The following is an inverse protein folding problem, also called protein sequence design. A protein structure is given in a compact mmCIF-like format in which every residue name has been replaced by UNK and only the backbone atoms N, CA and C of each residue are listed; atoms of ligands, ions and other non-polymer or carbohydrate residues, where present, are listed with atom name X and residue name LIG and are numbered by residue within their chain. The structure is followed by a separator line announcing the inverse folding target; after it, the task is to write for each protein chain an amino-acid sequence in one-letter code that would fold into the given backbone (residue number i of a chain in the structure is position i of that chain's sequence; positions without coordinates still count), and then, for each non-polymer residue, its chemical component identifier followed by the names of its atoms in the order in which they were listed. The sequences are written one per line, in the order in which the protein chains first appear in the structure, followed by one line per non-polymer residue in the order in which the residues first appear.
data_IF_814197076197
#
_entry.id   IF_814197076197
#
_cell.length_a   1.000
_cell.length_b   1.000
_cell.length_c   1.000
_cell.angle_alpha   90.00
_cell.angle_beta   90.00
_cell.angle_gamma   90.00
#
_symmetry.space_group_name_H-M   'P 1'
#
loop_
_entity.id
_entity.type
_entity.pdbx_description
1 polymer ?
#
# COMPACT_ATOMS: atom_id res chain seq x y z
N UNK A 1 0.59 27.00 36.28
CA UNK A 1 -0.10 28.01 35.58
C UNK A 1 0.04 28.34 34.58
N UNK A 2 -0.53 29.21 33.94
CA UNK A 2 -0.12 29.60 31.99
C UNK A 2 -0.31 31.26 32.25
N UNK A 3 -0.09 31.58 31.26
CA UNK A 3 0.21 32.96 31.14
C UNK A 3 -1.04 33.50 30.20
N UNK A 4 -1.92 33.92 30.74
CA UNK A 4 -3.55 33.88 30.06
C UNK A 4 -3.58 34.67 28.48
N UNK A 5 -4.05 33.94 27.80
CA UNK A 5 -4.06 34.69 26.19
C UNK A 5 -2.22 34.95 25.90
N UNK A 6 -1.19 34.27 26.01
CA UNK A 6 -0.26 34.17 25.22
C UNK A 6 -0.04 33.70 24.03
N UNK A 7 -0.40 32.77 23.69
CA UNK A 7 -0.67 32.07 22.41
C UNK A 7 -1.75 33.06 21.41
N UNK A 8 -2.39 33.29 22.04
CA UNK A 8 -3.52 34.35 21.04
C UNK A 8 -2.35 35.28 20.99
N UNK A 9 -1.84 36.25 21.71
CA UNK A 9 -1.15 37.71 21.20
C UNK A 9 0.13 37.12 20.71
N UNK A 10 1.18 36.20 20.66
CA UNK A 10 1.72 35.55 19.50
C UNK A 10 1.18 34.99 18.66
N UNK A 11 0.31 34.38 18.33
CA UNK A 11 -0.71 34.74 17.07
C UNK A 11 -0.67 35.65 16.19
N UNK A 12 -1.09 36.25 16.87
CA UNK A 12 -1.78 37.72 16.26
C UNK A 12 -0.92 38.65 15.93
N UNK A 13 0.63 38.62 16.60
CA UNK A 13 0.99 39.65 16.44
C UNK A 13 2.52 39.20 15.69
N UNK A 14 2.95 37.92 16.09
CA UNK A 14 4.20 37.35 15.05
C UNK A 14 3.63 36.17 14.75
N UNK A 15 2.63 35.84 13.39
CA UNK A 15 2.04 34.68 12.92
C UNK A 15 3.61 34.11 12.49
N UNK A 16 3.34 32.65 12.59
CA UNK A 16 3.93 31.27 12.54
C UNK A 16 5.56 31.37 13.01
N UNK A 17 5.66 32.22 13.41
CA UNK A 17 7.33 32.55 14.11
C UNK A 17 7.87 31.92 15.33
N UNK A 18 6.02 31.65 16.36
CA UNK A 18 6.61 30.23 17.49
C UNK A 18 5.62 29.74 17.62
N UNK A 19 4.36 30.15 17.07
CA UNK A 19 3.45 28.86 16.97
C UNK A 19 3.31 28.60 15.32
N UNK A 20 3.75 27.22 15.39
CA UNK A 20 3.78 26.47 13.96
C UNK A 20 3.34 25.18 14.91
N UNK A 21 2.52 24.19 13.29
CA UNK A 21 2.54 22.53 13.76
C UNK A 21 3.74 22.08 13.94
N UNK A 22 3.88 20.84 14.11
CA UNK A 22 4.98 20.32 13.73
C UNK A 22 5.26 18.52 13.65
N UNK A 23 5.44 18.21 13.20
CA UNK A 23 5.48 16.54 12.88
C UNK A 23 6.97 16.12 14.27
N UNK A 24 6.29 15.43 14.96
CA UNK A 24 7.21 15.16 15.86
C UNK A 24 8.14 14.11 15.75
N UNK A 25 7.66 13.24 14.74
CA UNK A 25 9.03 12.47 14.13
C UNK A 25 10.02 13.25 12.84
N UNK A 26 9.52 14.18 12.75
CA UNK A 26 10.55 14.70 11.33
C UNK A 26 11.16 15.75 12.11
N UNK A 27 10.94 16.43 13.73
CA UNK A 27 11.50 16.72 14.61
C UNK A 27 12.51 15.95 14.88
N UNK A 28 12.18 14.90 15.18
CA UNK A 28 13.17 13.43 16.09
C UNK A 28 14.39 13.58 14.73
N UNK A 29 13.74 13.35 13.67
CA UNK A 29 14.94 12.56 12.55
C UNK A 29 15.89 13.77 11.97
N UNK A 30 15.49 14.87 11.96
CA UNK A 30 16.76 16.08 11.82
C UNK A 30 17.23 16.29 13.15
N UNK A 31 17.20 16.00 14.19
CA UNK A 31 17.41 16.02 15.48
C UNK A 31 18.87 14.62 15.46
N UNK A 32 18.36 13.28 14.87
CA UNK A 32 19.18 12.10 14.72
C UNK A 32 20.21 12.55 13.31
N UNK A 33 19.84 13.33 12.47
CA UNK A 33 21.03 13.44 11.44
C UNK A 33 21.57 14.50 12.27
N UNK A 34 21.33 15.76 12.78
CA UNK A 34 22.39 16.78 12.94
C UNK A 34 23.62 16.84 13.98
N UNK A 35 22.78 15.34 15.07
CA UNK A 35 23.27 15.04 16.29
C UNK A 35 24.21 13.88 16.52
N UNK A 36 23.14 12.92 15.59
CA UNK A 36 23.52 11.36 16.08
C UNK A 36 23.47 10.96 16.74
N UNK A 37 22.56 11.39 18.09
CA UNK A 37 21.97 10.93 19.07
C UNK A 37 20.65 10.63 19.00
N UNK A 38 19.95 9.83 20.17
CA UNK A 38 18.87 9.37 20.44
C UNK A 38 17.50 10.71 20.57
N UNK A 39 17.03 11.16 19.84
CA UNK A 39 16.06 11.74 20.72
C UNK A 39 15.28 11.49 21.88
N UNK A 40 15.22 12.57 22.53
CA UNK A 40 14.59 12.61 24.22
C UNK A 40 13.11 13.28 24.03
N UNK A 41 12.10 13.11 24.81
CA UNK A 41 10.72 13.94 24.91
C UNK A 41 10.68 14.48 25.45
N UNK A 42 10.52 15.72 26.35
CA UNK A 42 9.72 15.18 27.97
C UNK A 42 8.84 15.76 27.84
N UNK A 43 7.98 15.06 28.20
CA UNK A 43 6.00 15.18 28.56
C UNK A 43 5.77 15.85 30.06
N UNK A 44 5.35 16.98 29.60
CA UNK A 44 4.37 17.44 31.43
C UNK A 44 3.57 16.60 32.00
N UNK A 45 3.52 15.50 32.37
CA UNK A 45 2.54 14.81 32.94
C UNK A 45 1.44 15.47 33.79
N UNK A 46 1.32 16.83 34.53
CA UNK A 46 -0.08 17.46 34.76
C UNK A 46 -0.40 18.13 33.77
N UNK A 47 -0.06 18.56 32.64
CA UNK A 47 -0.79 19.27 31.41
C UNK A 47 -1.50 18.80 30.38
N UNK A 48 -0.62 17.23 30.44
CA UNK A 48 -0.93 16.04 29.34
C UNK A 48 -2.09 15.18 30.45
N UNK A 49 -2.22 15.20 31.53
CA UNK A 49 -3.42 14.72 32.39
C UNK A 49 -4.83 15.72 32.04
N UNK A 50 -4.40 16.35 31.85
CA UNK A 50 -5.75 17.39 31.28
C UNK A 50 -6.40 17.14 29.55
N UNK A 51 -5.49 17.22 29.14
CA UNK A 51 -5.93 16.85 27.78
C UNK A 51 -6.49 15.60 27.46
N UNK A 52 -5.84 14.88 28.25
CA UNK A 52 -7.09 13.21 28.07
C UNK A 52 -8.04 13.22 29.36
N UNK A 53 -8.36 14.56 30.07
CA UNK A 53 -9.89 14.49 30.60
C UNK A 53 -10.68 14.67 29.87
N UNK A 54 -10.15 15.81 28.65
CA UNK A 54 -11.38 16.39 27.86
C UNK A 54 -11.66 15.49 26.81
N UNK A 55 -10.96 14.35 26.30
CA UNK A 55 -11.50 13.43 25.30
C UNK A 55 -12.23 12.12 26.03
N UNK A 56 -12.58 11.93 27.08
CA UNK A 56 -13.27 11.22 27.95
C UNK A 56 -14.68 11.63 28.24
N UNK A 57 -15.38 11.04 27.35
CA UNK A 57 -16.96 11.60 27.12
C UNK A 57 -17.79 11.18 29.26
N UNK A 58 -17.82 12.05 29.75
CA UNK A 58 -18.43 12.89 30.49
C UNK A 58 -18.93 11.77 31.96
N UNK A 59 -18.53 10.29 31.92
CA UNK A 59 -19.37 9.29 32.73
C UNK A 59 -18.51 8.64 33.83
N UNK A 60 -17.40 8.70 34.08
CA UNK A 60 -16.61 8.24 35.08
C UNK A 60 -15.53 9.25 36.03
N UNK A 61 -15.31 10.68 36.26
CA UNK A 61 -14.42 11.61 37.19
C UNK A 61 -15.22 11.28 38.39
N UNK A 62 -15.75 10.83 38.85
CA UNK A 62 -16.00 10.84 40.17
C UNK A 62 -15.61 9.31 41.04
N UNK A 63 -15.65 8.56 40.70
CA UNK A 63 -15.75 7.26 40.98
C UNK A 63 -14.12 6.09 41.27
N UNK A 64 -13.15 7.29 41.41
CA UNK A 64 -11.75 6.75 41.70
C UNK A 64 -10.94 5.17 40.96
N UNK A 65 -11.64 4.99 39.70
CA UNK A 65 -10.42 4.56 38.52
C UNK A 65 -9.88 5.78 38.09
N UNK A 66 -9.64 6.67 37.98
CA UNK A 66 -8.92 7.70 37.09
C UNK A 66 -7.25 7.17 37.27
N UNK A 67 -6.41 7.07 38.41
CA UNK A 67 -5.18 6.28 38.15
C UNK A 67 -4.76 5.00 37.30
N UNK A 68 -5.68 3.98 37.49
CA UNK A 68 -5.84 3.02 36.22
C UNK A 68 -6.17 3.76 35.05
N UNK A 69 -6.91 4.47 34.65
CA UNK A 69 -7.28 4.50 33.43
C UNK A 69 -6.30 5.39 32.71
N UNK A 70 -6.02 6.36 33.77
CA UNK A 70 -4.56 7.14 33.41
C UNK A 70 -3.44 6.31 32.72
N UNK A 71 -2.88 4.85 33.77
CA UNK A 71 -1.91 4.66 33.78
C UNK A 71 -1.89 3.84 32.16
N UNK A 72 -3.21 3.87 32.34
CA UNK A 72 -3.23 2.39 30.68
C UNK A 72 -3.52 3.54 29.60
N UNK A 73 -3.76 4.85 29.64
CA UNK A 73 -3.79 5.66 28.46
C UNK A 73 -2.43 5.94 28.11
N UNK A 74 -1.25 6.26 29.04
CA UNK A 74 0.05 6.44 29.55
C UNK A 74 0.82 5.77 29.14
N UNK A 75 0.50 4.24 28.66
CA UNK A 75 0.81 2.65 28.94
C UNK A 75 0.19 3.05 27.14
N UNK A 76 -0.73 3.03 26.47
CA UNK A 76 -1.12 3.04 25.50
C UNK A 76 -0.26 4.17 24.45
N UNK A 77 -0.66 5.30 24.65
CA UNK A 77 0.52 6.38 24.50
C UNK A 77 1.51 6.54 24.23
N UNK A 78 2.23 5.35 24.97
CA UNK A 78 4.47 5.36 24.91
C UNK A 78 4.25 4.18 24.37
N UNK A 79 3.55 2.47 24.16
CA UNK A 79 3.28 1.84 23.61
C UNK A 79 3.60 1.94 21.78
N UNK A 80 2.22 3.25 21.58
CA UNK A 80 2.30 2.91 20.10
C UNK A 80 3.74 3.65 19.44
N UNK A 81 3.85 4.39 20.14
CA UNK A 81 5.65 4.92 19.53
C UNK A 81 6.79 3.77 19.57
N UNK A 82 6.68 2.55 20.58
CA UNK A 82 7.62 1.65 20.57
C UNK A 82 6.81 0.79 19.45
N UNK A 83 6.07 0.58 19.52
CA UNK A 83 5.21 -0.26 18.66
C UNK A 83 5.48 -0.18 16.80
N UNK A 84 5.28 0.96 17.04
CA UNK A 84 5.78 1.58 15.31
C UNK A 84 7.32 1.55 14.80
N UNK A 85 8.24 1.85 15.95
CA UNK A 85 9.38 1.47 15.69
C UNK A 85 9.95 0.06 15.41
N UNK A 86 9.16 -0.93 16.19
CA UNK A 86 9.77 -1.58 15.75
C UNK A 86 8.99 -3.08 14.45
N UNK A 87 7.72 -2.43 14.23
CA UNK A 87 6.43 -2.32 12.48
C UNK A 87 7.61 -1.97 11.48
N UNK A 88 8.70 -0.79 11.67
CA UNK A 88 9.45 -0.24 11.00
C UNK A 88 11.03 -0.40 10.80
N UNK A 89 11.38 -1.40 11.45
CA UNK A 89 12.56 -2.02 11.77
C UNK A 89 12.37 -3.64 11.10
N UNK A 90 10.77 -4.12 11.16
CA UNK A 90 10.50 -5.18 10.35
C UNK A 90 10.40 -5.66 8.67
N UNK A 91 9.90 -4.08 8.52
CA UNK A 91 9.59 -3.64 7.40
C UNK A 91 11.26 -3.51 6.63
N UNK A 92 12.35 -2.91 7.40
CA UNK A 92 13.43 -2.98 6.88
C UNK A 92 14.04 -4.07 6.26
N UNK A 93 14.04 -4.83 7.40
CA UNK A 93 14.84 -6.37 7.11
C UNK A 93 14.25 -6.95 6.01
N UNK A 94 12.85 -7.13 5.94
CA UNK A 94 11.90 -7.64 4.98
C UNK A 94 12.27 -6.60 3.47
N UNK A 95 12.42 -5.38 3.19
CA UNK A 95 12.85 -4.49 2.65
C UNK A 95 14.49 -4.80 2.06
N UNK A 96 15.24 -4.83 2.91
CA UNK A 96 16.89 -5.29 2.69
C UNK A 96 17.05 -6.59 2.29
N UNK A 97 15.77 -7.53 2.58
CA UNK A 97 15.93 -8.71 2.05
C UNK A 97 14.98 -9.48 0.57
N UNK A 98 14.57 -8.21 0.37
CA UNK A 98 13.79 -8.27 -1.02
C UNK A 98 12.08 -9.27 -1.13
N UNK A 99 11.81 -9.56 0.19
CA UNK A 99 10.83 -10.19 0.54
C UNK A 99 9.74 -9.65 0.82
N UNK A 100 9.37 -8.34 -0.04
CA UNK A 100 8.16 -7.59 0.19
C UNK A 100 8.33 -6.56 -1.15
N UNK A 101 7.51 -5.63 -1.92
CA UNK A 101 7.44 -4.93 -3.02
C UNK A 101 8.51 -3.36 -2.16
N UNK A 102 9.04 -2.95 -3.36
CA UNK A 102 10.05 -1.86 -3.11
C UNK A 102 9.20 -0.62 -2.29
N UNK A 103 8.13 -0.34 -2.94
CA UNK A 103 7.68 0.44 -2.18
C UNK A 103 6.96 0.45 -0.51
N UNK A 104 6.86 -0.64 0.00
CA UNK A 104 5.87 -1.03 1.59
C UNK A 104 6.97 -0.02 1.99
N UNK A 105 8.83 -0.25 2.50
CA UNK A 105 8.91 0.56 3.24
C UNK A 105 9.28 1.88 3.13
N UNK A 106 9.31 2.54 1.81
CA UNK A 106 9.87 3.81 1.93
C UNK A 106 8.38 4.64 2.04
N UNK A 107 6.95 4.30 1.88
CA UNK A 107 5.80 4.90 2.24
C UNK A 107 5.88 5.02 3.84
N UNK A 108 6.18 3.80 4.36
CA UNK A 108 5.64 3.59 5.94
C UNK A 108 6.60 5.04 6.68
N UNK A 109 7.89 4.77 5.88
CA UNK A 109 9.04 6.17 6.38
C UNK A 109 8.09 7.94 6.41
N UNK A 110 6.92 7.91 5.45
CA UNK A 110 6.51 9.08 4.92
C UNK A 110 7.15 9.39 3.32
N UNK A 111 7.96 9.01 2.62
CA UNK A 111 8.42 9.32 1.43
C UNK A 111 7.40 9.42 0.74
N UNK A 112 7.35 9.89 -0.72
CA UNK A 112 6.72 9.95 -1.79
C UNK A 112 6.79 8.50 -2.11
N UNK A 113 5.21 8.22 -2.71
CA UNK A 113 5.09 7.24 -3.79
C UNK A 113 5.34 7.11 -4.92
N UNK A 114 6.23 7.18 -5.78
CA UNK A 114 6.54 7.33 -7.24
C UNK A 114 5.40 6.16 -8.05
N UNK A 115 4.83 6.33 -8.94
CA UNK A 115 4.43 5.21 -9.91
C UNK A 115 5.36 5.98 -11.30
N UNK A 116 6.28 4.89 -11.76
CA UNK A 116 6.82 5.11 -12.89
C UNK A 116 5.96 5.67 -14.27
N UNK A 117 6.36 6.11 -15.53
CA UNK A 117 5.99 6.14 -17.07
C UNK A 117 5.46 4.98 -17.13
N UNK A 118 4.50 4.72 -17.66
CA UNK A 118 3.74 3.71 -18.69
C UNK A 118 3.76 3.71 -19.81
N UNK A 119 3.31 3.22 -21.00
CA UNK A 119 3.26 3.24 -22.57
C UNK A 119 1.41 3.61 -22.36
N UNK A 120 0.94 4.92 -21.89
CA UNK A 120 -0.08 4.89 -21.95
C UNK A 120 -0.63 6.18 -23.01
N UNK A 121 -1.66 5.71 -23.38
CA UNK A 121 -2.23 6.70 -24.33
C UNK A 121 -3.04 8.00 -23.46
N UNK A 122 -2.88 8.71 -23.11
CA UNK A 122 -3.48 10.11 -22.56
C UNK A 122 -4.17 10.99 -23.04
N UNK A 123 -4.48 10.75 -24.64
CA UNK A 123 -4.99 11.82 -24.91
C UNK A 123 -6.81 10.87 -25.49
N UNK A 124 -7.20 9.54 -25.11
CA UNK A 124 -7.70 8.11 -25.36
C UNK A 124 -8.62 8.49 -24.25
N UNK A 125 -10.35 9.63 -24.43
CA UNK A 125 -11.11 9.80 -23.22
C UNK A 125 -12.03 8.73 -22.85
N UNK A 126 -12.00 7.62 -23.36
CA UNK A 126 -12.17 6.52 -23.17
C UNK A 126 -11.68 5.38 -22.18
N UNK A 127 -10.79 5.50 -22.05
CA UNK A 127 -9.55 4.87 -21.13
C UNK A 127 -8.86 5.94 -19.71
N UNK A 128 -9.42 5.45 -18.52
CA UNK A 128 -8.41 5.99 -17.40
C UNK A 128 -7.04 5.51 -17.52
N UNK A 129 -6.57 6.45 -16.96
CA UNK A 129 -5.04 6.11 -17.02
C UNK A 129 -4.80 4.93 -15.77
N UNK A 130 -3.83 3.90 -15.34
CA UNK A 130 -3.75 3.13 -14.61
C UNK A 130 -2.99 3.38 -13.10
N UNK A 131 -2.73 4.53 -13.29
CA UNK A 131 -2.36 5.22 -12.02
C UNK A 131 -3.95 5.34 -11.29
N UNK A 132 -4.81 6.21 -11.92
CA UNK A 132 -5.99 6.37 -11.77
C UNK A 132 -6.97 4.76 -11.76
N UNK A 133 -6.84 3.93 -12.38
CA UNK A 133 -7.55 2.88 -12.42
C UNK A 133 -6.80 1.92 -10.73
N UNK A 134 -5.82 2.04 -10.62
CA UNK A 134 -5.46 1.29 -9.25
C UNK A 134 -5.28 2.12 -8.31
N UNK A 135 -5.61 3.03 -8.51
CA UNK A 135 -6.03 4.23 -7.19
C UNK A 135 -6.47 4.04 -6.02
N UNK A 136 -7.70 3.17 -6.18
CA UNK A 136 -8.54 2.86 -4.80
C UNK A 136 -7.99 1.73 -4.57
N UNK A 137 -7.00 0.83 -4.74
CA UNK A 137 -6.44 -0.45 -4.24
C UNK A 137 -5.25 0.25 -3.83
N UNK A 138 -4.62 0.80 -4.27
CA UNK A 138 -3.48 1.74 -3.41
C UNK A 138 -3.60 1.81 -2.18
N UNK A 139 -4.84 3.16 -1.99
CA UNK A 139 -5.71 3.30 -0.82
C UNK A 139 -5.89 2.85 0.37
N UNK A 140 -6.47 1.47 0.03
CA UNK A 140 -6.98 0.33 0.90
C UNK A 140 -5.06 -0.55 1.01
N UNK A 141 -4.28 -0.80 -0.06
CA UNK A 141 -2.88 -0.48 0.64
C UNK A 141 -2.59 0.17 1.59
N UNK A 142 -2.63 1.34 1.54
CA UNK A 142 -2.02 1.91 2.76
C UNK A 142 -2.93 2.37 4.03
N UNK A 143 -4.06 1.71 3.74
CA UNK A 143 -5.23 1.42 4.68
C UNK A 143 -4.48 0.01 5.76
N UNK A 144 -3.72 -1.09 4.76
CA UNK A 144 -2.76 -1.89 5.53
C UNK A 144 -2.23 -1.68 5.90
N UNK A 145 -1.05 -0.88 5.46
CA UNK A 145 0.36 -0.88 6.06
C UNK A 145 0.74 0.78 7.52
N UNK A 146 -0.63 1.28 7.13
CA UNK A 146 -0.84 2.58 7.82
C UNK A 146 -1.39 2.82 8.89
N UNK A 147 -2.26 1.45 9.32
CA UNK A 147 -3.52 0.79 10.61
C UNK A 147 -2.86 1.44 11.37
N UNK A 148 -1.76 0.92 11.80
CA UNK A 148 -0.85 1.15 13.10
C UNK A 148 -0.55 2.22 13.27
N UNK A 149 0.17 3.47 12.58
CA UNK A 149 0.10 4.78 12.80
C UNK A 149 -0.81 5.71 12.80
N UNK A 150 -1.02 6.11 14.21
CA UNK A 150 -1.93 7.26 14.19
C UNK A 150 -2.26 8.62 13.46
N UNK A 151 -0.43 8.98 13.06
CA UNK A 151 -0.64 10.40 12.84
C UNK A 151 -0.54 10.55 11.29
N UNK A 152 -1.07 9.55 10.19
CA UNK A 152 -0.44 9.49 9.08
C UNK A 152 -2.41 8.86 8.89
N UNK A 153 -3.01 10.23 7.72
CA UNK A 153 -4.05 10.34 7.19
C UNK A 153 -3.91 10.35 5.86
N UNK A 154 -2.94 10.73 5.45
CA UNK A 154 -2.62 10.83 3.83
C UNK A 154 -1.34 10.12 3.27
N UNK A 155 -1.26 9.54 1.81
CA UNK A 155 0.30 9.34 1.55
C UNK A 155 0.48 10.09 0.39
N UNK A 156 1.84 10.89 0.10
CA UNK A 156 1.85 11.82 -0.84
C UNK A 156 2.25 10.94 -1.83
N UNK A 157 1.65 11.08 -3.34
CA UNK A 157 1.59 10.17 -4.70
C UNK A 157 2.49 11.16 -5.51
N UNK A 158 3.44 11.06 -6.09
CA UNK A 158 3.79 11.19 -7.85
C UNK A 158 3.09 10.12 -9.30
N UNK A 159 2.40 10.55 -9.39
CA UNK A 159 1.91 9.36 -10.35
C UNK A 159 1.60 10.20 -11.75
N UNK A 160 1.95 9.61 -13.10
CA UNK A 160 1.61 10.63 -14.10
C UNK A 160 0.65 9.71 -14.55
N UNK A 161 -0.60 11.03 -14.63
CA UNK A 161 -1.58 10.58 -15.02
C UNK A 161 -2.03 11.11 -16.37
N UNK A 162 -1.35 11.85 -17.26
CA UNK A 162 -1.21 12.43 -18.28
C UNK A 162 -0.42 13.07 -19.18
N UNK A 163 -0.32 13.35 -20.50
CA UNK A 163 0.67 13.77 -20.48
C UNK A 163 1.68 14.94 -19.69
N UNK A 164 1.39 15.39 -18.67
CA UNK A 164 2.08 16.32 -18.32
C UNK A 164 2.53 15.46 -17.14
N UNK A 165 4.19 16.00 -16.78
CA UNK A 165 4.74 15.78 -15.53
C UNK A 165 4.34 16.05 -14.28
N UNK A 166 3.88 15.60 -13.00
CA UNK A 166 3.31 16.34 -11.69
C UNK A 166 4.49 17.16 -11.51
N UNK A 167 4.17 18.40 -11.22
CA UNK A 167 4.98 19.42 -10.32
C UNK A 167 4.78 19.22 -8.80
N UNK A 168 3.97 18.74 -8.18
CA UNK A 168 4.26 18.27 -6.91
C UNK A 168 3.22 17.35 -6.63
N UNK A 169 3.50 16.57 -5.58
CA UNK A 169 3.01 15.55 -5.04
C UNK A 169 1.33 15.35 -4.33
N UNK A 170 0.48 14.62 -4.84
CA UNK A 170 -0.80 14.74 -4.53
C UNK A 170 -0.96 13.97 -3.38
N UNK A 171 -1.48 14.69 -2.20
CA UNK A 171 -1.96 13.87 -0.92
C UNK A 171 -3.08 12.88 -0.97
N UNK A 172 -2.91 11.55 -1.27
CA UNK A 172 -4.16 10.41 -1.37
C UNK A 172 -4.64 10.02 0.01
N UNK A 173 -5.89 10.23 0.34
CA UNK A 173 -6.02 9.67 1.45
C UNK A 173 -5.93 8.14 2.08
N UNK A 174 -5.85 7.76 3.01
CA UNK A 174 -5.93 6.29 2.97
C UNK A 174 -7.18 6.25 3.49
N UNK A 175 -7.73 4.52 2.87
CA UNK A 175 -8.82 3.97 2.91
C UNK A 175 -8.58 3.10 3.67
N UNK A 176 -9.42 2.57 4.70
CA UNK A 176 -9.76 1.25 5.94
C UNK A 176 -10.32 0.35 4.90
N UNK A 177 -10.26 -0.86 5.52
CA UNK A 177 -11.49 -1.83 4.59
C UNK A 177 -12.30 -1.92 5.97
N UNK A 178 -13.39 -1.98 5.84
CA UNK A 178 -14.39 -2.25 6.71
C UNK A 178 -14.30 -3.50 7.89
N UNK A 179 -14.62 -3.17 8.68
CA UNK A 179 -13.69 -4.23 9.71
C UNK A 179 -12.62 -4.47 10.04
N UNK A 180 -11.62 -3.71 9.66
CA UNK A 180 -10.23 -3.81 9.59
C UNK A 180 -9.52 -4.54 10.87
N UNK A 181 -10.26 -4.00 11.89
CA UNK A 181 -9.78 -4.51 12.97
C UNK A 181 -10.16 -6.39 13.21
N UNK A 182 -11.09 -7.20 12.16
CA UNK A 182 -11.20 -8.40 12.75
C UNK A 182 -10.09 -9.13 11.63
N UNK A 183 -9.64 -8.42 10.57
CA UNK A 183 -8.52 -9.10 9.88
C UNK A 183 -7.27 -8.99 9.70
N UNK A 184 -6.55 -7.78 10.86
CA UNK A 184 -5.46 -7.20 10.82
C UNK A 184 -4.82 -7.98 12.17
N UNK A 185 -3.78 -8.53 12.68
CA UNK A 185 -3.37 -9.08 13.37
C UNK A 185 -2.31 -7.92 14.57
N UNK A 186 -2.04 -6.43 13.67
CA UNK A 186 -1.02 -6.30 13.61
C UNK A 186 0.44 -6.38 12.76
N UNK A 187 0.74 -5.60 12.26
CA UNK A 187 1.68 -6.01 10.87
C UNK A 187 3.02 -6.68 11.16
N UNK A 188 3.43 -6.38 12.71
CA UNK A 188 4.59 -7.60 13.15
C UNK A 188 4.07 -8.84 13.20
N UNK A 189 2.86 -9.28 13.79
CA UNK A 189 2.09 -10.77 13.67
C UNK A 189 1.92 -11.10 12.13
N UNK A 190 1.07 -10.31 11.58
CA UNK A 190 0.98 -10.50 10.10
C UNK A 190 1.91 -10.90 9.24
N UNK A 191 3.38 -10.25 9.29
CA UNK A 191 4.17 -10.23 8.85
C UNK A 191 5.37 -11.26 9.25
N UNK A 192 5.22 -12.13 10.96
CA UNK A 192 5.56 -13.33 11.16
C UNK A 192 5.59 -14.54 10.50
N UNK A 193 5.64 -15.09 10.78
CA UNK A 193 5.41 -16.96 10.61
C UNK A 193 4.67 -18.04 11.16
N UNK A 194 4.34 -16.69 12.57
CA UNK A 194 3.25 -17.28 13.24
C UNK A 194 2.43 -16.70 12.62
N UNK A 195 1.64 -15.58 12.11
CA UNK A 195 0.28 -15.78 11.18
C UNK A 195 -0.03 -16.76 10.81
N UNK A 196 -1.39 -17.24 10.99
CA UNK A 196 -1.80 -18.10 9.84
C UNK A 196 -2.20 -17.71 9.04
N UNK A 197 -2.05 -18.35 7.65
CA UNK A 197 -2.17 -17.76 6.11
C UNK A 197 -3.19 -17.73 5.78
N UNK A 198 -4.23 -18.48 6.50
CA UNK A 198 -5.76 -17.72 6.18
C UNK A 198 -6.08 -16.51 6.60
N UNK A 199 -5.76 -16.38 7.65
CA UNK A 199 -5.60 -14.74 7.77
C UNK A 199 -5.58 -13.60 6.98
N UNK A 200 -4.14 -13.81 6.51
CA UNK A 200 -3.66 -13.21 5.18
C UNK A 200 -4.31 -13.46 3.99
N UNK A 201 -4.63 -14.27 3.59
CA UNK A 201 -5.54 -14.40 2.33
C UNK A 201 -6.78 -13.88 3.29
N UNK A 202 -7.58 -13.40 3.94
CA UNK A 202 -8.83 -12.97 4.38
C UNK A 202 -8.20 -11.47 4.13
N UNK A 203 -7.41 -11.10 4.60
CA UNK A 203 -6.81 -9.67 4.75
C UNK A 203 -6.66 -9.51 3.01
N UNK A 204 -6.35 -9.94 2.23
CA UNK A 204 -6.02 -9.59 0.93
C UNK A 204 -7.11 -9.92 0.38
N UNK A 205 -8.59 -10.59 0.30
CA UNK A 205 -9.21 -10.22 -0.97
C UNK A 205 -10.59 -9.23 -0.22
N UNK A 206 -10.52 -9.34 1.04
CA UNK A 206 -11.26 -8.03 1.76
C UNK A 206 -10.85 -6.50 0.90
N UNK A 207 -8.97 -6.58 0.83
CA UNK A 207 -8.46 -5.07 0.53
C UNK A 207 -8.89 -4.91 -1.17
N UNK A 208 -8.74 -6.53 -1.50
CA UNK A 208 -8.66 -6.68 -3.00
C UNK A 208 -9.72 -5.45 -3.72
N UNK A 209 -10.78 -5.56 -3.33
CA UNK A 209 -12.22 -4.90 -3.75
C UNK A 209 -12.86 -4.27 -3.08
N UNK A 210 -13.79 -3.33 -2.87
CA UNK A 210 -14.76 -2.65 -2.15
C UNK A 210 -15.72 -3.34 -1.78
N UNK A 211 -16.37 -4.07 -2.46
CA UNK A 211 -17.66 -4.60 -2.35
C UNK A 211 -17.95 -6.31 -3.02
N UNK A 212 -17.55 -6.72 -3.90
CA UNK A 212 -17.97 -8.03 -4.12
C UNK A 212 -16.79 -8.72 -4.04
N UNK A 213 -16.39 -9.71 -3.08
CA UNK A 213 -15.29 -9.96 -2.60
C UNK A 213 -14.80 -11.35 -3.36
N UNK A 214 -14.01 -11.59 -3.54
CA UNK A 214 -12.96 -13.08 -3.80
C UNK A 214 -12.89 -14.43 -2.64
N UNK A 215 -13.32 -15.87 -2.38
CA UNK A 215 -13.29 -15.96 -1.55
C UNK A 215 -12.02 -16.38 -1.62
N UNK A 216 -11.26 -16.26 -0.03
CA UNK A 216 -10.38 -16.56 0.39
C UNK A 216 -9.57 -17.82 0.33
N UNK A 217 -10.76 -18.51 0.52
CA UNK A 217 -10.46 -20.59 -0.07
C UNK A 217 -9.99 -20.66 -1.31
N UNK A 218 -11.08 -20.21 -2.07
CA UNK A 218 -11.02 -19.76 -4.09
C UNK A 218 -9.31 -19.56 -3.89
N UNK A 219 -9.16 -18.57 -3.54
CA UNK A 219 -7.73 -17.73 -4.29
C UNK A 219 -7.01 -18.60 -3.30
N UNK A 220 -6.78 -18.94 -2.63
CA UNK A 220 -5.52 -19.84 -1.42
C UNK A 220 -5.43 -21.81 -2.38
N UNK A 221 -6.68 -21.68 -2.76
CA UNK A 221 -6.71 -22.98 -4.07
C UNK A 221 -6.15 -23.16 -5.05
N UNK A 222 -6.21 -21.64 -6.16
CA UNK A 222 -5.83 -21.32 -7.30
C UNK A 222 -4.41 -21.88 -7.04
N UNK A 223 -3.15 -21.06 -5.98
CA UNK A 223 -2.13 -21.18 -5.96
C UNK A 223 -1.42 -20.29 -6.93
N UNK A 224 0.09 -20.61 -7.42
CA UNK A 224 0.82 -19.93 -7.81
C UNK A 224 0.61 -20.59 -9.32
N UNK A 225 0.94 -20.32 -10.67
CA UNK A 225 0.93 -19.10 -11.18
C UNK A 225 -0.46 -18.05 -11.69
N UNK A 226 -1.42 -18.61 -10.94
CA UNK A 226 -3.14 -18.30 -11.44
C UNK A 226 -3.72 -17.16 -10.07
N UNK A 227 -3.42 -17.52 -8.51
CA UNK A 227 -3.56 -15.91 -7.58
C UNK A 227 -3.41 -14.38 -8.49
N UNK A 228 -2.73 -14.25 -9.03
CA UNK A 228 -1.83 -12.95 -9.66
C UNK A 228 -2.43 -12.84 -10.83
N UNK A 229 -3.02 -13.04 -12.07
CA UNK A 229 -4.02 -13.11 -13.04
C UNK A 229 -4.65 -12.99 -12.35
N UNK A 230 -5.53 -13.99 -11.58
CA UNK A 230 -6.96 -13.80 -11.35
C UNK A 230 -7.23 -12.52 -10.24
N UNK A 231 -6.14 -12.06 -9.52
CA UNK A 231 -6.62 -11.12 -8.78
C UNK A 231 -7.04 -9.68 -9.42
N UNK A 232 -5.88 -9.45 -10.39
CA UNK A 232 -5.59 -8.32 -11.31
C UNK A 232 -7.17 -8.42 -11.78
N UNK A 233 -7.34 -9.55 -12.77
CA UNK A 233 -8.67 -9.51 -13.66
C UNK A 233 -9.75 -9.10 -13.01
N UNK A 234 -9.99 -9.75 -11.92
CA UNK A 234 -11.07 -9.57 -10.64
C UNK A 234 -11.93 -7.97 -10.32
N UNK A 235 -9.78 -7.56 -10.04
CA UNK A 235 -9.95 -6.15 -9.61
C UNK A 235 -10.32 -5.57 -10.72
N UNK A 236 -10.01 -5.48 -12.04
CA UNK A 236 -10.92 -4.56 -12.89
C UNK A 236 -12.10 -5.05 -13.34
N UNK A 237 -12.43 -6.07 -13.65
CA UNK A 237 -13.86 -6.53 -13.36
C UNK A 237 -14.78 -5.89 -12.46
N UNK A 238 -14.34 -5.83 -11.17
CA UNK A 238 -15.25 -5.01 -10.16
C UNK A 238 -14.97 -3.78 -10.28
N UNK A 239 -13.81 -3.20 -10.26
CA UNK A 239 -13.46 -1.71 -9.95
C UNK A 239 -13.62 -1.04 -11.23
N UNK A 240 -13.17 -1.24 -12.34
CA UNK A 240 -12.93 -0.88 -13.99
C UNK A 240 -13.18 -1.25 -14.88
N UNK A 241 -14.78 -2.14 -15.03
CA UNK A 241 -15.12 -2.54 -15.90
C UNK A 241 -14.90 -2.55 -17.74
N UNK A 242 -15.05 -1.05 -17.55
CA UNK A 242 -14.73 -0.42 -19.09
C UNK A 242 -13.10 -0.40 -19.61
N UNK A 243 -12.32 -1.13 -18.61
CA UNK A 243 -10.79 -1.19 -18.99
C UNK A 243 -10.36 -2.46 -20.01
N UNK A 244 -10.92 -3.16 -19.53
CA UNK A 244 -10.98 -4.98 -20.37
C UNK A 244 -12.21 -5.51 -21.14
N UNK A 245 -12.51 -5.62 -22.46
CA UNK A 245 -13.32 -6.33 -22.55
C UNK A 245 -13.12 -8.35 -22.24
N UNK A 246 -14.24 -8.86 -22.60
CA UNK A 246 -14.48 -10.35 -22.13
C UNK A 246 -13.23 -11.25 -22.58
N UNK A 247 -13.42 -10.96 -23.85
CA UNK A 247 -12.09 -11.49 -25.00
C UNK A 247 -10.87 -11.45 -24.46
N UNK A 248 -10.49 -10.08 -24.20
CA UNK A 248 -9.10 -10.11 -23.43
C UNK A 248 -9.30 -10.28 -22.32
N UNK A 249 -10.50 -10.61 -21.72
CA UNK A 249 -9.80 -11.03 -20.30
C UNK A 249 -9.68 -13.10 -20.30
N UNK A 250 -10.37 -13.66 -21.07
CA UNK A 250 -10.28 -14.98 -21.93
C UNK A 250 -9.07 -15.27 -22.12
N UNK A 251 -8.40 -14.28 -23.37
CA UNK A 251 -7.06 -13.98 -23.61
C UNK A 251 -5.61 -14.24 -22.39
N UNK A 252 -5.79 -13.24 -21.23
CA UNK A 252 -5.21 -13.42 -20.70
C UNK A 252 -5.03 -14.38 -19.88
N UNK A 253 -6.26 -15.18 -19.47
CA UNK A 253 -6.68 -16.62 -18.58
C UNK A 253 -5.96 -17.56 -19.07
N UNK A 254 -6.15 -17.53 -21.00
CA UNK A 254 -5.88 -18.89 -21.48
C UNK A 254 -4.09 -18.76 -21.51
N UNK A 255 -3.18 -17.84 -22.04
CA UNK A 255 -1.97 -17.44 -21.59
C UNK A 255 -1.51 -17.65 -19.83
N UNK A 256 -2.31 -17.76 -19.22
CA UNK A 256 -1.88 -17.86 -17.95
C UNK A 256 -2.21 -19.16 -17.51
N UNK A 257 -2.62 -20.03 -17.68
CA UNK A 257 -3.23 -21.18 -18.35
C UNK A 257 -1.81 -21.94 -19.35
N UNK A 258 -1.40 -21.50 -20.19
CA UNK A 258 -0.51 -21.62 -21.25
C UNK A 258 0.72 -22.66 -20.86
N UNK A 259 0.92 -21.38 -19.95
CA UNK A 259 2.30 -21.44 -19.36
C UNK A 259 2.89 -22.61 -18.27
N UNK A 260 1.84 -23.15 -18.03
CA UNK A 260 2.20 -24.26 -17.73
C UNK A 260 2.33 -25.38 -18.13
N UNK A 261 2.04 -25.33 -20.27
CA UNK A 261 1.94 -26.36 -21.00
C UNK A 261 2.68 -26.15 -22.26
N UNK A 262 3.33 -24.88 -21.94
CA UNK A 262 4.59 -24.39 -23.26
C UNK A 262 5.16 -23.62 -22.59
N UNK A 263 6.72 -24.10 -23.07
CA UNK A 263 7.40 -23.06 -22.84
C UNK A 263 7.84 -22.07 -23.57
N UNK A 264 8.47 -20.59 -22.95
CA UNK A 264 8.42 -19.75 -23.72
C UNK A 264 9.01 -19.90 -25.31
N UNK A 265 9.61 -20.66 -25.55
CA UNK A 265 10.29 -21.22 -27.58
C UNK A 265 9.37 -21.39 -27.81
N UNK A 266 8.30 -22.48 -27.52
CA UNK A 266 6.97 -23.60 -27.77
C UNK A 266 5.86 -21.86 -28.03
N UNK A 267 5.50 -21.01 -27.69
CA UNK A 267 4.91 -20.49 -27.64
C UNK A 267 5.70 -18.99 -28.79
N UNK A 268 6.93 -19.07 -28.63
CA UNK A 268 7.33 -18.11 -29.76
C UNK A 268 7.36 -18.74 -31.37
N UNK A 269 7.55 -20.29 -31.10
CA UNK A 269 7.45 -21.07 -32.58
C UNK A 269 5.85 -20.73 -32.59
N UNK A 270 5.30 -20.90 -31.94
CA UNK A 270 3.72 -20.32 -32.29
C UNK A 270 3.19 -19.06 -33.19
N UNK A 271 4.03 -18.27 -32.44
CA UNK A 271 3.84 -17.04 -32.75
C UNK A 271 4.55 -16.57 -34.60
N UNK A 272 5.38 -17.44 -34.79
CA UNK A 272 6.34 -17.25 -36.07
C UNK A 272 5.40 -18.02 -36.62
N UNK A 273 4.41 -19.08 -36.77
CA UNK A 273 3.80 -19.87 -37.29
C UNK A 273 2.61 -19.01 -38.13
N UNK A 274 2.70 -18.02 -37.22
CA UNK A 274 0.73 -17.32 -37.39
C UNK A 274 1.80 -16.24 -38.36
N UNK A 275 1.23 -15.88 -39.76
CA UNK A 275 2.02 -15.44 -40.91
C UNK A 275 1.56 -14.15 -40.88
N UNK A 276 0.89 -13.40 -39.35
CA UNK A 276 0.75 -12.13 -39.06
C UNK A 276 2.09 -11.47 -39.05
N UNK A 277 2.51 -10.57 -39.84
CA UNK A 277 3.67 -9.55 -39.69
C UNK A 277 3.39 -8.78 -38.60
N UNK A 278 4.91 -8.32 -37.92
CA UNK A 278 5.06 -7.98 -37.17
C UNK A 278 4.14 -6.39 -36.85
N UNK A 279 3.04 -6.49 -36.44
CA UNK A 279 2.04 -5.28 -36.39
C UNK A 279 2.02 -4.99 -34.82
N UNK A 280 2.29 -4.35 -34.41
CA UNK A 280 2.20 -3.97 -32.59
C UNK A 280 0.90 -3.15 -32.89
N UNK A 281 -0.15 -3.85 -32.54
CA UNK A 281 -1.87 -3.34 -32.47
C UNK A 281 -1.81 -2.56 -31.19
N UNK A 282 -2.12 -1.36 -31.31
CA UNK A 282 -1.83 -0.21 -29.60
C UNK A 282 -2.60 -0.75 -28.81
N UNK A 283 -4.00 -1.45 -28.99
CA UNK A 283 -4.68 -2.01 -27.63
C UNK A 283 -3.75 -3.41 -27.19
N UNK A 284 -3.01 -4.01 -27.99
CA UNK A 284 -2.20 -5.18 -27.21
C UNK A 284 -1.38 -4.36 -26.08
N UNK A 285 -0.63 -3.30 -26.65
CA UNK A 285 0.33 -2.52 -25.65
C UNK A 285 -0.38 -2.01 -24.58
N UNK A 286 -1.80 -1.47 -24.30
CA UNK A 286 -2.72 -1.01 -23.83
C UNK A 286 -2.99 -1.94 -22.67
N UNK A 287 -3.61 -3.05 -23.54
CA UNK A 287 -3.75 -4.26 -22.26
C UNK A 287 -2.61 -4.85 -21.45
N UNK A 288 -1.38 -5.00 -21.97
CA UNK A 288 -0.37 -5.68 -21.59
C UNK A 288 -0.10 -4.33 -20.54
N UNK A 289 0.13 -2.91 -20.65
CA UNK A 289 0.15 -2.00 -19.97
C UNK A 289 -0.71 -2.21 -18.37
N UNK A 290 -1.84 -2.51 -18.54
CA UNK A 290 -2.81 -2.30 -17.32
C UNK A 290 -2.24 -3.32 -16.47
N UNK A 291 -2.37 -4.62 -17.72
CA UNK A 291 -2.01 -6.03 -16.76
C UNK A 291 -0.62 -6.10 -16.00
N UNK A 292 0.46 -5.25 -16.70
CA UNK A 292 1.14 -5.60 -16.06
C UNK A 292 1.07 -4.19 -14.86
N UNK A 293 0.76 -3.22 -14.60
CA UNK A 293 0.71 -2.20 -13.65
C UNK A 293 -0.23 -3.03 -12.62
N UNK A 294 -1.14 -3.48 -12.99
CA UNK A 294 -2.69 -4.51 -12.01
C UNK A 294 -1.05 -5.45 -11.04
N UNK A 295 -0.19 -6.53 -11.77
CA UNK A 295 0.47 -7.16 -11.70
C UNK A 295 1.17 -7.14 -10.39
N UNK A 296 1.93 -5.33 -10.21
CA UNK A 296 2.52 -5.07 -9.62
C UNK A 296 1.81 -4.66 -8.50
N UNK A 297 0.44 -3.81 -8.66
CA UNK A 297 -0.50 -3.64 -7.66
C UNK A 297 -0.68 -4.69 -6.35
N UNK A 298 -1.37 -5.99 -7.28
CA UNK A 298 -1.66 -7.40 -6.60
C UNK A 298 -0.57 -7.65 -6.06
N UNK A 299 1.15 -7.79 -6.31
CA UNK A 299 1.82 -7.85 -5.61
C UNK A 299 2.22 -6.89 -4.20
N UNK A 300 2.26 -5.65 -4.93
CA UNK A 300 2.41 -4.69 -3.05
C UNK A 300 1.10 -5.23 -2.61
N UNK A 301 -0.41 -5.47 -2.72
CA UNK A 301 -0.78 -5.94 -1.99
C UNK A 301 -0.92 -7.45 -0.87
N UNK A 302 -0.26 -8.07 -2.20
CA UNK A 302 0.54 -9.86 -1.54
C UNK A 302 1.32 -9.37 -0.03
N UNK A 303 2.12 -8.05 -0.16
CA UNK A 303 3.54 -7.86 0.20
C UNK A 303 2.88 -7.04 1.81
N UNK A 304 1.89 -6.10 1.47
CA UNK A 304 1.18 -5.44 3.01
C UNK A 304 0.09 -6.22 3.55
N UNK A 305 0.22 -7.53 2.98
CA UNK A 305 -0.72 -8.21 3.67
C UNK A 305 0.25 -9.95 4.41
N UNK A 306 1.56 -9.74 4.13
CA UNK A 306 2.63 -10.67 4.69
C UNK A 306 2.86 -11.88 3.96
N UNK A 307 2.73 -11.71 2.51
CA UNK A 307 2.66 -12.49 1.15
C UNK A 307 2.73 -14.00 1.41
N UNK A 308 1.33 -14.25 1.48
CA UNK A 308 0.68 -15.96 2.01
C UNK A 308 0.72 -16.70 0.56
N UNK A 309 1.85 -16.38 -0.63
CA UNK A 309 2.21 -17.23 -1.22
C UNK A 309 3.66 -17.92 -1.04
N UNK A 310 3.47 -19.35 -1.29
CA UNK A 310 4.86 -20.26 -0.98
C UNK A 310 5.73 -19.43 -1.83
N UNK A 311 5.74 -18.91 -2.27
CA UNK A 311 6.85 -18.53 -3.63
C UNK A 311 7.43 -17.25 -2.84
N UNK A 312 8.92 -16.88 -3.00
CA UNK A 312 9.09 -15.67 -2.56
C UNK A 312 8.62 -14.49 -3.50
N UNK A 313 8.56 -12.81 -3.21
CA UNK A 313 8.23 -12.11 -4.37
C UNK A 313 9.50 -11.74 -5.16
N UNK A 314 10.15 -12.18 -5.38
CA UNK A 314 11.02 -12.27 -6.66
C UNK A 314 10.90 -13.10 -7.84
N UNK A 315 10.92 -14.24 -6.84
CA UNK A 315 10.30 -15.90 -7.69
C UNK A 315 9.27 -14.93 -8.73
N UNK A 316 8.11 -15.14 -7.75
CA UNK A 316 6.71 -14.63 -8.39
C UNK A 316 6.88 -13.44 -9.39
N UNK A 317 7.69 -12.60 -9.19
CA UNK A 317 7.66 -11.40 -10.10
C UNK A 317 8.23 -11.88 -11.26
N UNK A 318 9.65 -12.62 -11.15
CA UNK A 318 10.60 -13.13 -12.56
C UNK A 318 9.48 -13.84 -13.23
N UNK A 319 8.66 -14.71 -12.55
CA UNK A 319 7.54 -15.85 -13.38
C UNK A 319 6.27 -15.19 -14.24
N UNK A 320 5.97 -14.09 -13.12
CA UNK A 320 4.68 -13.19 -13.82
C UNK A 320 5.34 -12.47 -15.18
N UNK A 321 6.99 -11.69 -14.99
CA UNK A 321 7.17 -11.44 -16.30
C UNK A 321 7.31 -12.42 -17.75
N UNK A 322 7.45 -13.58 -17.52
CA UNK A 322 7.54 -14.74 -18.62
C UNK A 322 5.87 -14.45 -19.36
N UNK A 323 4.93 -14.11 -18.45
CA UNK A 323 3.81 -14.15 -18.73
C UNK A 323 3.33 -13.25 -19.25
N UNK A 324 3.84 -11.75 -18.97
CA UNK A 324 3.22 -10.64 -19.77
C UNK A 324 4.46 -10.15 -20.89
N UNK A 325 5.30 -10.19 -20.63
CA UNK A 325 6.02 -10.19 -21.77
C UNK A 325 6.79 -11.70 -22.30
N UNK A 326 6.66 -12.65 -23.06
CA UNK A 326 7.14 -13.29 -23.58
C UNK A 326 8.30 -12.77 -24.46
N UNK A 327 8.62 -12.03 -24.45
CA UNK A 327 9.30 -10.46 -25.26
C UNK A 327 10.78 -10.95 -24.83
N UNK A 328 11.67 -12.35 -24.58
CA UNK A 328 13.16 -12.48 -25.27
C UNK A 328 13.95 -11.82 -26.10
N UNK A 329 13.36 -11.26 -27.23
CA UNK A 329 14.04 -10.95 -28.24
C UNK A 329 13.27 -10.03 -29.34
N UNK A 330 13.66 -8.71 -28.74
CA UNK A 330 13.65 -6.96 -29.36
C UNK A 330 14.66 -7.29 -30.02
N UNK A 331 16.18 -7.61 -29.73
CA UNK A 331 17.19 -7.46 -29.80
C UNK A 331 17.38 -8.45 -30.32
N UNK A 332 17.35 -8.41 -32.20
CA UNK A 332 17.57 -9.40 -33.33
C UNK A 332 17.48 -8.93 -34.41
#
# INVERSE_FOLDING_TARGET
MGILGLETYIERNLPNAYCYEVDIKELADIYRRDTGRRPVIVVDGPNYLRMLADDMEDQYWILGGQLKEFVETSKHFVACFKEWNEILKMAKIKHESCNVTAHMYPIMLGHVYELSVAIENYNNRNLVSTAEAFLPLRQRIYGVLLYENPDTAHVNELCIQSNECPGEATQIPIKLITHIEKFHPGLCKLWSDECHEDLRWHLFVESLTEKNKLSADSIKKLGFPYVVPVAVLYYLLQERKDMLKEEEIDVILLQAASVKVYTADDIKAMRNQLHSGNVIVRRVAEIATVFTRGVTMVLFLLSACGFPLHEDVCSTYRKMRELVMPIKSWRS
#
